data_IF_037069887563
#
_entry.id   IF_037069887563
#
_cell.length_a   1.000
_cell.length_b   1.000
_cell.length_c   1.000
_cell.angle_alpha   90.00
_cell.angle_beta   90.00
_cell.angle_gamma   90.00
#
_symmetry.space_group_name_H-M   'P 1'
#
loop_
_entity.id
_entity.type
_entity.pdbx_description
1 polymer ?
#
# COMPACT_ATOMS: atom_id res chain seq x y z
N UNK A 1 13.68 -8.34 -0.99
CA UNK A 1 13.17 -8.29 -2.30
C UNK A 1 11.95 -9.58 -2.06
N UNK A 2 10.98 -9.24 -2.77
CA UNK A 2 10.23 -10.37 -2.97
C UNK A 2 9.93 -10.44 -5.16
N UNK A 3 10.47 -11.30 -5.66
CA UNK A 3 10.19 -11.57 -6.92
C UNK A 3 9.18 -11.90 -7.84
N UNK A 4 8.55 -11.42 -8.43
CA UNK A 4 7.07 -11.87 -8.83
C UNK A 4 7.09 -11.93 -10.39
N UNK A 5 7.08 -13.07 -11.46
CA UNK A 5 7.42 -13.13 -12.53
C UNK A 5 5.97 -13.30 -12.87
N UNK A 6 5.15 -12.32 -13.61
CA UNK A 6 3.89 -11.91 -14.29
C UNK A 6 3.72 -12.48 -15.97
N UNK A 7 3.33 -13.58 -16.59
CA UNK A 7 2.95 -13.16 -18.14
C UNK A 7 2.69 -12.36 -18.31
N UNK A 8 3.23 -11.83 -19.13
CA UNK A 8 3.58 -10.42 -20.23
C UNK A 8 3.19 -9.57 -19.72
N UNK A 9 3.85 -9.09 -18.85
CA UNK A 9 4.22 -7.81 -17.60
C UNK A 9 5.75 -8.21 -17.33
N UNK A 10 6.43 -7.22 -16.94
CA UNK A 10 7.69 -7.08 -16.18
C UNK A 10 7.48 -7.28 -14.89
N UNK A 11 9.05 -8.49 -15.30
CA UNK A 11 9.20 -9.09 -13.43
C UNK A 11 9.04 -8.48 -12.47
N UNK A 12 8.05 -8.06 -11.68
CA UNK A 12 8.72 -7.54 -10.14
C UNK A 12 9.43 -7.41 -9.44
N UNK A 13 10.36 -6.64 -8.78
CA UNK A 13 11.32 -7.10 -7.43
C UNK A 13 11.20 -5.57 -6.84
N UNK A 14 10.23 -6.19 -6.00
CA UNK A 14 9.94 -5.47 -5.04
C UNK A 14 10.51 -4.95 -3.96
N UNK A 15 11.05 -3.95 -3.44
CA UNK A 15 11.58 -3.54 -2.20
C UNK A 15 10.85 -3.00 -0.98
N UNK A 16 9.56 -2.54 -1.59
CA UNK A 16 9.00 -1.56 -0.83
C UNK A 16 7.35 -1.77 -0.81
N UNK A 17 6.74 -1.45 0.27
CA UNK A 17 5.59 -1.45 0.41
C UNK A 17 5.17 -0.28 1.13
N UNK A 18 3.83 0.54 0.50
CA UNK A 18 3.62 1.62 1.01
C UNK A 18 1.94 1.99 0.88
N UNK A 19 1.93 2.25 2.18
CA UNK A 19 0.32 2.28 3.29
C UNK A 19 0.00 3.85 2.78
N UNK A 20 -1.30 4.13 2.74
CA UNK A 20 -2.27 4.68 3.20
C UNK A 20 -2.79 4.53 4.39
N UNK A 21 -3.04 5.18 5.01
CA UNK A 21 -3.81 4.94 6.72
C UNK A 21 -4.68 4.27 6.98
N UNK A 22 -5.82 5.62 6.69
CA UNK A 22 -7.30 5.76 6.94
C UNK A 22 -7.64 5.15 6.07
N UNK A 23 -8.78 3.91 6.19
CA UNK A 23 -9.46 3.45 5.19
C UNK A 23 -8.62 2.78 4.44
N UNK A 24 -7.08 2.28 4.46
CA UNK A 24 -6.31 1.42 3.85
C UNK A 24 -5.52 0.31 5.15
N UNK A 25 -4.71 0.83 5.60
CA UNK A 25 -4.32 -0.13 6.69
C UNK A 25 -5.00 -0.20 8.25
N UNK A 26 -5.64 0.90 8.46
CA UNK A 26 -6.78 1.36 9.52
C UNK A 26 -8.17 1.39 9.16
N UNK A 27 -8.92 0.83 9.83
CA UNK A 27 -10.66 0.95 9.46
C UNK A 27 -10.69 1.70 11.43
N UNK A 28 -11.20 2.90 11.04
CA UNK A 28 -11.40 4.33 12.27
C UNK A 28 -10.39 3.95 13.22
N UNK A 29 -9.16 4.27 12.69
CA UNK A 29 -7.73 4.72 13.28
C UNK A 29 -7.57 3.15 14.13
N UNK A 30 -8.13 2.41 13.56
CA UNK A 30 -6.95 0.78 14.07
C UNK A 30 -6.85 -0.03 12.94
N UNK A 31 -5.85 -0.69 13.49
CA UNK A 31 -5.39 -2.01 12.30
C UNK A 31 -5.57 -2.97 12.70
N UNK A 32 -6.54 -3.81 12.20
CA UNK A 32 -7.45 -5.16 12.31
C UNK A 32 -6.01 -5.70 13.20
N UNK A 33 -6.59 -7.01 13.37
CA UNK A 33 -5.28 -8.20 14.14
C UNK A 33 -5.00 -8.97 12.57
N UNK A 34 -6.02 -9.25 11.57
CA UNK A 34 -5.36 -9.71 10.59
C UNK A 34 -4.53 -9.06 9.45
N UNK A 35 -4.64 -7.80 9.73
CA UNK A 35 -3.62 -6.67 8.85
C UNK A 35 -2.37 -7.00 9.87
N UNK A 36 -2.47 -6.82 10.81
CA UNK A 36 -1.04 -6.34 11.66
C UNK A 36 0.25 -7.84 11.74
N UNK A 37 -0.80 -9.51 11.60
CA UNK A 37 0.17 -10.54 11.21
C UNK A 37 0.50 -10.50 9.79
N UNK A 38 -0.67 -9.98 9.04
CA UNK A 38 0.20 -9.63 7.44
C UNK A 38 1.31 -8.54 7.34
N UNK A 39 1.23 -7.72 8.12
CA UNK A 39 2.23 -6.77 8.43
C UNK A 39 3.75 -7.19 9.08
N UNK A 40 3.39 -8.11 9.83
CA UNK A 40 4.62 -8.39 10.11
C UNK A 40 5.46 -9.52 9.09
N UNK A 41 4.29 -10.35 9.20
CA UNK A 41 4.68 -11.48 7.99
C UNK A 41 5.63 -11.04 6.90
N UNK A 42 5.11 -9.54 6.18
CA UNK A 42 5.64 -9.08 4.80
C UNK A 42 6.71 -8.60 5.11
N UNK A 43 7.35 -8.06 6.23
CA UNK A 43 8.05 -7.48 6.48
C UNK A 43 9.47 -8.30 6.89
N UNK A 44 9.28 -9.56 6.51
CA UNK A 44 10.57 -10.33 6.48
C UNK A 44 10.81 -10.43 5.02
N UNK A 45 10.09 -9.94 4.01
CA UNK A 45 10.36 -10.11 2.29
C UNK A 45 10.87 -7.98 1.95
N UNK A 46 10.16 -7.33 2.75
CA UNK A 46 10.23 -5.52 1.63
C UNK A 46 10.15 -5.04 3.03
N UNK A 47 10.97 -3.65 2.62
CA UNK A 47 10.13 -2.64 3.91
C UNK A 47 9.01 -2.09 3.85
N UNK A 48 8.09 -1.48 4.36
CA UNK A 48 7.08 -1.01 4.90
C UNK A 48 7.02 0.20 5.65
N UNK A 49 6.21 0.70 4.81
CA UNK A 49 5.88 2.56 4.69
C UNK A 49 4.46 2.63 4.97
N UNK A 50 4.27 3.55 6.51
CA UNK A 50 2.80 4.48 6.10
C UNK A 50 2.96 5.51 5.98
N UNK A 51 2.46 6.40 5.07
CA UNK A 51 1.99 7.31 4.59
C UNK A 51 1.06 8.06 5.03
N UNK A 52 0.87 9.34 6.23
CA UNK A 52 0.04 9.77 6.69
C UNK A 52 -0.14 11.37 6.93
N UNK A 53 -1.26 12.19 6.41
CA UNK A 53 -1.18 13.42 6.90
C UNK A 53 -1.84 13.96 8.26
N UNK A 54 -1.90 12.60 9.36
CA UNK A 54 -2.71 12.63 10.98
C UNK A 54 -1.31 13.19 11.67
N UNK A 55 -1.19 14.62 12.09
CA UNK A 55 -0.47 15.53 12.80
C UNK A 55 -0.78 15.01 14.46
N UNK A 56 -1.64 14.30 15.01
CA UNK A 56 -1.68 14.02 16.43
C UNK A 56 -1.33 12.77 16.98
N UNK A 57 -0.59 11.93 15.99
CA UNK A 57 0.75 10.81 16.52
C UNK A 57 -0.69 9.74 16.88
N UNK A 58 -1.57 9.39 16.41
CA UNK A 58 -2.61 8.44 17.17
C UNK A 58 -2.11 7.41 15.86
N UNK A 59 -1.33 7.24 14.31
CA UNK A 59 -0.68 6.39 13.83
C UNK A 59 0.48 5.88 14.50
N UNK A 60 1.23 6.55 14.96
CA UNK A 60 2.59 6.48 15.75
C UNK A 60 1.99 5.59 17.08
N UNK A 61 1.21 5.52 17.58
CA UNK A 61 0.41 4.65 18.66
C UNK A 61 0.06 3.37 18.66
N UNK A 62 -1.15 3.09 17.57
CA UNK A 62 -1.02 2.28 16.62
C UNK A 62 -0.59 1.52 16.05
N UNK A 63 0.85 1.93 15.02
CA UNK A 63 1.77 1.50 14.66
C UNK A 63 3.00 0.86 15.45
N UNK A 64 3.06 1.56 16.80
CA UNK A 64 4.12 1.32 17.48
C UNK A 64 4.86 -0.14 17.86
N UNK A 65 3.97 -1.26 17.93
CA UNK A 65 4.86 -2.94 18.17
C UNK A 65 4.18 -3.46 16.58
N UNK A 66 4.27 -2.61 15.32
CA UNK A 66 4.57 -3.06 14.02
C UNK A 66 6.01 -2.54 13.14
N UNK A 67 6.44 -3.62 12.41
CA UNK A 67 8.31 -3.05 12.05
C UNK A 67 7.86 -2.06 10.23
N UNK A 68 7.29 -0.80 10.44
CA UNK A 68 6.97 -0.08 9.76
C UNK A 68 7.30 1.16 9.96
N UNK A 69 7.45 2.06 8.65
CA UNK A 69 8.16 3.30 8.87
C UNK A 69 7.12 4.47 8.52
N UNK A 70 6.82 4.73 9.70
CA UNK A 70 5.92 6.09 9.67
C UNK A 70 6.55 7.67 8.99
N UNK A 71 6.12 8.16 7.80
CA UNK A 71 6.41 9.13 7.35
C UNK A 71 4.52 10.02 7.42
N UNK A 72 5.04 11.42 8.13
CA UNK A 72 3.71 12.34 8.34
C UNK A 72 4.29 13.43 7.32
N UNK A 73 3.26 13.80 6.29
CA UNK A 73 3.06 14.69 5.34
C UNK A 73 2.76 15.68 5.63
N UNK A 74 3.40 16.90 5.25
CA UNK A 74 2.53 18.10 5.87
C UNK A 74 1.22 18.59 5.01
N UNK A 75 0.71 19.51 5.71
CA UNK A 75 -1.06 19.91 5.14
C UNK A 75 -1.08 20.67 3.71
N UNK A 76 -1.83 20.10 2.82
CA UNK A 76 -2.02 20.57 1.65
C UNK A 76 -0.74 19.63 0.66
N UNK A 77 -1.44 20.03 -0.69
CA UNK A 77 -0.83 19.27 -1.60
C UNK A 77 0.00 17.57 -1.21
N UNK A 78 -1.34 17.02 -0.73
CA UNK A 78 -1.09 15.97 -0.09
C UNK A 78 -0.60 14.24 -1.07
N UNK A 79 -1.63 14.43 -2.09
CA UNK A 79 -1.30 13.05 -3.06
C UNK A 79 0.12 14.25 -4.46
N UNK A 80 0.78 15.31 -4.41
CA UNK A 80 1.79 15.26 -5.17
C UNK A 80 3.30 14.89 -3.73
N UNK A 81 3.01 15.18 -2.51
CA UNK A 81 3.80 14.54 -1.42
C UNK A 81 4.03 13.00 -1.21
N UNK A 82 2.92 12.63 -1.50
CA UNK A 82 2.92 10.79 -1.80
C UNK A 82 3.63 9.91 -2.88
N UNK A 83 3.51 11.34 -4.04
CA UNK A 83 4.04 10.78 -5.29
C UNK A 83 5.97 11.00 -4.94
N UNK A 84 6.35 11.72 -4.43
CA UNK A 84 7.28 11.98 -4.45
C UNK A 84 8.42 11.33 -3.68
N UNK A 85 7.42 11.06 -2.14
CA UNK A 85 7.89 9.95 -1.86
C UNK A 85 8.40 8.55 -2.34
N UNK A 86 7.34 7.78 -3.52
CA UNK A 86 7.45 6.91 -3.86
C UNK A 86 8.77 7.07 -4.97
N UNK A 87 8.65 7.62 -5.49
CA UNK A 87 9.96 8.64 -6.47
C UNK A 87 11.34 8.67 -5.82
N UNK A 88 11.53 8.56 -4.30
CA UNK A 88 12.69 9.05 -3.67
C UNK A 88 12.82 6.91 -2.98
N UNK A 89 12.39 6.66 -3.06
CA UNK A 89 12.57 5.17 -2.80
C UNK A 89 13.52 4.66 -4.25
N UNK A 90 14.16 3.68 -4.16
CA UNK A 90 15.43 2.93 -4.69
C UNK A 90 14.30 1.72 -5.13
N UNK A 91 14.72 1.01 -6.06
CA UNK A 91 13.96 -0.39 -6.50
C UNK A 91 11.97 -0.16 -6.84
N UNK A 92 11.79 -1.60 -7.15
CA UNK A 92 9.84 -2.05 -7.28
C UNK A 92 9.45 -1.24 -5.56
N UNK A 93 8.67 -0.94 -5.81
CA UNK A 93 7.10 -0.23 -4.79
C UNK A 93 6.28 -0.80 -5.24
N UNK A 94 4.95 -1.46 -4.32
CA UNK A 94 3.97 -2.17 -4.45
C UNK A 94 3.33 -0.85 -3.25
N UNK A 95 2.11 0.03 -4.23
CA UNK A 95 1.54 0.71 -3.25
C UNK A 95 -0.32 0.73 -3.03
N UNK A 96 -0.64 0.71 -1.97
CA UNK A 96 -2.07 0.98 -1.37
C UNK A 96 -2.50 1.76 -0.98
N UNK A 97 -3.98 2.41 -1.40
CA UNK A 97 -5.11 3.22 -1.13
C UNK A 97 -6.36 2.89 -1.57
N UNK A 98 -6.87 4.01 -1.43
CA UNK A 98 -8.45 4.33 -1.38
C UNK A 98 -8.65 5.84 -1.71
N UNK A 99 -7.76 6.50 -1.19
CA UNK A 99 -8.48 8.53 -1.19
C UNK A 99 -8.00 8.83 -2.65
N UNK A 100 -8.44 10.38 -2.87
CA UNK A 100 -8.05 11.00 -4.34
C UNK A 100 -6.97 11.08 -3.62
N UNK A 101 -6.34 11.08 -2.59
CA UNK A 101 -4.63 12.13 -2.44
C UNK A 101 -3.62 10.85 -2.80
N UNK A 102 -4.28 9.04 -3.19
CA UNK A 102 -3.28 8.23 -3.53
C UNK A 102 -3.21 8.57 -4.59
N UNK A 103 -4.05 8.84 -5.75
CA UNK A 103 -3.73 9.05 -7.10
C UNK A 103 -2.23 9.17 -7.68
N UNK A 104 -1.81 10.01 -7.38
CA UNK A 104 -0.70 10.40 -8.05
C UNK A 104 0.45 9.56 -7.62
N UNK A 105 0.50 8.84 -6.14
CA UNK A 105 1.43 7.82 -5.78
C UNK A 105 1.19 6.47 -6.66
N UNK A 106 0.26 6.60 -6.98
CA UNK A 106 -0.93 5.37 -7.59
C UNK A 106 0.18 5.15 -9.38
N UNK A 107 0.16 6.26 -9.78
CA UNK A 107 1.31 6.24 -11.40
C UNK A 107 2.46 5.88 -11.10
N UNK A 108 2.89 6.47 -9.87
CA UNK A 108 4.72 6.38 -9.59
C UNK A 108 5.05 4.88 -9.41
N UNK A 109 4.21 3.76 -8.69
CA UNK A 109 4.46 2.69 -8.34
C UNK A 109 4.35 1.81 -9.34
N UNK A 110 5.44 0.71 -9.28
CA UNK A 110 5.49 -0.72 -9.67
C UNK A 110 4.32 -1.65 -9.69
N UNK A 111 3.69 -1.29 -8.86
CA UNK A 111 2.53 -1.82 -8.66
C UNK A 111 1.48 -1.12 -7.80
N UNK A 112 0.18 -0.88 -8.26
CA UNK A 112 -1.02 -0.30 -7.44
C UNK A 112 -1.95 -1.13 -7.11
N UNK A 113 -2.41 -1.10 -5.67
CA UNK A 113 -3.20 -2.17 -5.41
C UNK A 113 -4.35 -1.23 -4.79
N UNK A 114 -5.59 -1.14 -5.49
CA UNK A 114 -6.97 -0.19 -4.70
C UNK A 114 -7.53 -0.49 -3.69
N UNK A 115 -7.65 -0.47 -2.24
CA UNK A 115 -8.75 -0.96 -1.47
C UNK A 115 -9.75 -0.33 -1.38
N UNK A 116 -11.21 -1.29 -1.35
CA UNK A 116 -12.32 -0.79 -1.39
C UNK A 116 -13.15 -0.17 -0.38
N UNK A 117 -12.52 -1.70 0.85
CA UNK A 117 -12.89 -1.24 2.44
C UNK A 117 -14.45 -0.93 2.88
N UNK A 118 -14.64 -0.35 3.62
CA UNK A 118 -15.96 0.34 4.47
C UNK A 118 -15.93 1.82 3.95
N UNK A 119 -14.60 2.49 3.72
CA UNK A 119 -14.49 3.82 3.05
C UNK A 119 -14.91 4.22 1.26
N UNK A 120 -14.75 3.04 0.96
CA UNK A 120 -14.46 2.81 -0.55
C UNK A 120 -13.60 3.85 -1.18
N UNK A 121 -13.16 3.50 -2.42
CA UNK A 121 -11.94 3.75 -3.17
C UNK A 121 -13.09 5.08 -4.17
N UNK A 122 -12.03 6.27 -4.00
CA UNK A 122 -12.14 7.40 -5.16
C UNK A 122 -11.72 6.48 -6.60
N UNK A 123 -13.05 7.34 -7.54
CA UNK A 123 -13.09 6.68 -8.71
C UNK A 123 -11.56 6.73 -9.65
N UNK A 124 -11.15 8.09 -9.49
CA UNK A 124 -9.80 8.49 -9.88
C UNK A 124 -8.72 7.60 -9.85
N UNK A 125 -8.53 7.42 -8.18
CA UNK A 125 -7.33 6.63 -8.10
C UNK A 125 -7.19 4.96 -8.49
N UNK A 126 -8.64 4.63 -8.30
CA UNK A 126 -9.02 3.06 -8.78
C UNK A 126 -9.13 3.19 -10.34
N UNK A 127 -8.51 3.67 -10.62
CA UNK A 127 -8.68 3.84 -12.66
C UNK A 127 -7.05 3.72 -12.78
N UNK A 128 -6.21 4.29 -11.58
CA UNK A 128 -4.62 3.78 -11.98
C UNK A 128 -4.24 2.65 -10.97
N UNK A 129 -5.31 2.14 -10.26
CA UNK A 129 -4.90 0.86 -9.87
C UNK A 129 -4.76 -0.55 -11.05
N UNK A 130 -3.65 -1.16 -10.41
CA UNK A 130 -3.77 -2.36 -11.05
C UNK A 130 -4.28 -3.76 -11.11
N UNK A 131 -4.87 -3.34 -9.72
CA UNK A 131 -5.64 -4.19 -9.14
C UNK A 131 -6.42 -3.54 -8.28
N UNK A 132 -7.80 -4.38 -8.13
CA UNK A 132 -8.50 -3.61 -6.84
C UNK A 132 -9.20 -4.92 -5.94
N UNK A 133 -9.03 -4.96 -4.35
CA UNK A 133 -9.40 -6.07 -3.33
C UNK A 133 -10.46 -5.64 -2.62
N UNK A 134 -11.17 -6.37 -1.97
CA UNK A 134 -12.17 -5.60 -0.91
C UNK A 134 -11.58 -5.19 0.41
N UNK A 135 -10.72 -5.50 1.08
CA UNK A 135 -10.12 -5.51 2.36
C UNK A 135 -8.55 -5.58 1.86
N UNK A 136 -8.18 -4.56 3.10
CA UNK A 136 -6.34 -4.79 3.31
C UNK A 136 -6.12 -6.03 3.36
N UNK A 137 -6.38 -7.19 4.64
CA UNK A 137 -5.91 -8.89 4.76
C UNK A 137 -6.10 -9.13 3.00
N UNK A 138 -7.09 -9.28 2.00
CA UNK A 138 -7.09 -9.78 0.85
C UNK A 138 -5.81 -9.22 0.24
N UNK A 139 -5.09 -7.89 0.38
CA UNK A 139 -4.03 -7.91 0.04
C UNK A 139 -3.01 -8.23 -0.09
N UNK A 140 -2.98 -8.13 1.09
CA UNK A 140 -1.83 -8.58 2.02
C UNK A 140 -1.80 -10.34 1.77
N UNK A 141 -2.80 -11.38 1.47
CA UNK A 141 -2.70 -12.73 1.57
C UNK A 141 -2.00 -12.83 -0.25
N UNK A 142 -2.32 -11.89 -1.21
CA UNK A 142 -1.33 -11.81 -2.29
C UNK A 142 -0.20 -11.85 -2.38
N UNK A 143 0.71 -11.43 -0.99
CA UNK A 143 2.26 -11.58 -0.95
C UNK A 143 2.53 -12.94 -0.85
N UNK A 144 1.61 -13.81 -0.13
CA UNK A 144 1.48 -15.05 0.64
C UNK A 144 1.13 -16.11 -0.33
N UNK A 145 0.22 -15.84 -1.40
CA UNK A 145 -0.69 -16.83 -2.38
C UNK A 145 0.06 -16.06 -3.58
N UNK A 146 1.32 -15.99 -3.91
CA UNK A 146 1.39 -15.14 -5.51
C UNK A 146 1.02 -15.52 -6.50
N UNK A 147 0.44 -16.83 -6.62
CA UNK A 147 -0.05 -17.20 -7.51
C UNK A 147 -1.68 -16.64 -8.07
N UNK A 148 -2.14 -16.29 -7.05
CA UNK A 148 -3.37 -15.50 -7.04
C UNK A 148 -3.44 -14.32 -7.55
N UNK A 149 -2.40 -13.55 -7.34
CA UNK A 149 -1.86 -11.91 -8.21
C UNK A 149 -1.76 -12.10 -9.20
N UNK A 150 -0.74 -13.57 -9.60
CA UNK A 150 -0.32 -13.44 -11.29
C UNK A 150 -1.58 -13.84 -12.28
N UNK A 151 -2.17 -14.52 -11.32
CA UNK A 151 -3.78 -15.55 -12.16
C UNK A 151 -4.43 -13.76 -12.88
N UNK A 152 -4.63 -13.01 -11.73
CA UNK A 152 -5.22 -11.94 -11.67
C UNK A 152 -4.81 -11.03 -12.93
N UNK A 153 -3.04 -10.67 -12.78
CA UNK A 153 -2.80 -9.85 -13.73
C UNK A 153 -2.12 -10.43 -14.78
N UNK A 154 -1.96 -11.20 -15.23
CA UNK A 154 -1.38 -11.88 -16.26
C UNK A 154 -2.02 -11.68 -17.64
N UNK A 155 -1.17 -11.35 -18.80
CA UNK A 155 -2.07 -11.31 -20.14
C UNK A 155 -1.87 -12.18 -20.92
#
# INVERSE_FOLDING_TARGET
MLRITIPGRETLELQHAVFDFNGTLAMDGKVPLTVREGIKQLAHSIQLHVITADTNGTVAEECADLPIHIHVIAPGQQAEQKAAYIKDLSGDVVVFGNGSNDELMFQEAALAIAILGTEGCATSTLLQSDMVVPAMENALELFFQTNRLIATLRK
#
